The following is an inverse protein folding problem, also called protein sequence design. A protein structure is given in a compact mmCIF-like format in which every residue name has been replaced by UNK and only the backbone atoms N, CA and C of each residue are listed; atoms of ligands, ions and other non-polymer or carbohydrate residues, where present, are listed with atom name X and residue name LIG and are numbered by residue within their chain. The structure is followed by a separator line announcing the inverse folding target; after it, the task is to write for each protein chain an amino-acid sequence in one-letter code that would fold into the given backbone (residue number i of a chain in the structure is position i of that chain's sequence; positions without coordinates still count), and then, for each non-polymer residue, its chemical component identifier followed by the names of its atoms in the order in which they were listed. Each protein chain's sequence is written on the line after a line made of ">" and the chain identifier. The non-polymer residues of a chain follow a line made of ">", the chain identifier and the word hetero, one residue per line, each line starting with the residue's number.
data_IF_675791823693
#
_entry.id   IF_675791823693
#
_cell.length_a   1.000
_cell.length_b   1.000
_cell.length_c   1.000
_cell.angle_alpha   90.00
_cell.angle_beta   90.00
_cell.angle_gamma   90.00
#
_symmetry.space_group_name_H-M   'P 1'
#
loop_
_entity.id
_entity.type
_entity.pdbx_description
1 polymer ?
#
# COMPACT_ATOMS: atom_id res chain seq x y z
N UNK A 1 0.19 -2.42 4.26
CA UNK A 1 0.29 -0.96 4.62
C UNK A 1 -0.31 0.03 3.37
N UNK A 2 -1.00 0.63 3.73
CA UNK A 2 -1.08 1.50 2.83
C UNK A 2 -0.46 3.02 3.13
N UNK A 3 0.36 3.81 2.10
CA UNK A 3 1.05 4.62 2.80
C UNK A 3 0.53 5.91 2.29
N UNK A 4 -0.21 6.84 2.38
CA UNK A 4 -0.23 8.35 1.96
C UNK A 4 1.07 9.56 2.02
N UNK A 5 0.92 10.25 1.03
CA UNK A 5 2.29 11.61 0.76
C UNK A 5 1.32 12.66 1.94
N UNK A 6 2.13 13.52 2.97
CA UNK A 6 2.14 14.24 3.56
C UNK A 6 0.37 14.84 3.09
N UNK A 7 0.25 15.56 2.16
CA UNK A 7 -0.87 16.04 1.54
C UNK A 7 -1.71 15.49 1.51
N UNK A 8 -1.93 14.56 1.45
CA UNK A 8 -2.94 12.89 0.94
C UNK A 8 -2.85 12.95 -0.24
N UNK A 9 -2.28 13.22 -1.33
CA UNK A 9 -2.85 13.39 -3.25
C UNK A 9 -2.40 11.94 -3.86
N UNK A 10 -1.44 11.08 -3.25
CA UNK A 10 -0.73 10.15 -3.61
C UNK A 10 -0.19 9.32 -2.12
N UNK A 11 -0.25 7.70 -3.05
CA UNK A 11 -0.30 6.85 -2.19
C UNK A 11 1.04 5.94 -2.83
N UNK A 12 1.82 5.83 -1.78
CA UNK A 12 2.95 4.76 -2.05
C UNK A 12 2.86 3.27 -2.41
N UNK A 13 3.02 2.94 -3.59
CA UNK A 13 3.18 1.51 -4.00
C UNK A 13 4.28 0.57 -4.13
N UNK A 14 4.30 -0.63 -3.83
CA UNK A 14 6.00 -1.38 -3.84
C UNK A 14 5.86 -2.50 -5.24
N UNK A 15 6.64 -2.62 -5.89
CA UNK A 15 6.18 -3.96 -5.92
C UNK A 15 7.50 -4.95 -6.40
N UNK A 16 7.52 -6.34 -6.16
CA UNK A 16 8.56 -7.12 -6.27
C UNK A 16 9.10 -7.71 -7.86
N UNK A 17 10.15 -8.02 -7.89
CA UNK A 17 10.89 -8.26 -8.82
C UNK A 17 9.81 -9.51 -9.78
N UNK A 18 9.21 -10.41 -8.97
CA UNK A 18 8.86 -11.71 -9.31
C UNK A 18 7.17 -11.47 -10.41
N UNK A 19 6.53 -10.08 -10.19
CA UNK A 19 5.32 -9.54 -9.77
C UNK A 19 5.07 -9.23 -11.67
N UNK A 20 4.25 -9.75 -12.12
CA UNK A 20 4.28 -9.33 -13.69
C UNK A 20 4.23 -7.24 -13.88
N UNK A 21 4.22 -7.55 -14.92
CA UNK A 21 4.79 -5.63 -15.24
C UNK A 21 3.73 -5.20 -15.01
N UNK A 22 4.20 -3.83 -14.64
CA UNK A 22 2.85 -2.74 -13.75
C UNK A 22 2.33 -3.13 -12.67
N UNK A 23 1.97 -4.41 -12.29
CA UNK A 23 1.59 -4.92 -11.30
C UNK A 23 2.43 -4.46 -10.17
N UNK A 24 1.27 -3.74 -8.86
CA UNK A 24 1.70 -2.71 -7.79
C UNK A 24 1.36 -3.42 -6.60
N UNK A 25 1.49 -3.13 -5.05
CA UNK A 25 0.59 -3.12 -4.23
C UNK A 25 1.40 -2.09 -3.15
N UNK A 26 0.56 -1.95 -1.79
CA UNK A 26 0.49 -1.44 -0.83
C UNK A 26 1.61 -2.29 0.14
N UNK A 27 2.48 -1.56 0.70
CA UNK A 27 3.74 -2.66 1.59
C UNK A 27 3.14 -3.51 2.73
N UNK A 28 4.30 -4.36 2.49
CA UNK A 28 3.77 -5.49 3.67
C UNK A 28 5.12 -5.99 4.22
N UNK A 29 4.63 -5.93 5.64
CA UNK A 29 5.46 -6.56 6.64
C UNK A 29 4.94 -7.60 7.62
N UNK A 30 6.23 -8.06 8.46
CA UNK A 30 5.92 -8.79 9.62
C UNK A 30 5.88 -7.82 11.08
N UNK A 31 4.93 -8.11 11.58
CA UNK A 31 5.23 -7.65 13.25
C UNK A 31 5.96 -8.57 13.84
N UNK A 32 7.10 -7.66 15.05
CA UNK A 32 8.24 -7.98 15.20
C UNK A 32 7.64 -8.73 16.99
N UNK A 33 7.98 -9.60 17.55
CA UNK A 33 7.68 -10.06 19.18
C UNK A 33 8.20 -8.60 20.20
N UNK A 34 7.24 -7.79 20.78
CA UNK A 34 6.90 -7.27 21.05
C UNK A 34 6.63 -5.84 20.57
N UNK A 35 6.74 -5.89 19.40
CA UNK A 35 6.39 -4.31 18.87
C UNK A 35 4.49 -4.15 19.08
N UNK A 36 4.59 -2.98 18.95
CA UNK A 36 3.07 -2.36 18.61
C UNK A 36 3.12 -2.20 17.06
N UNK A 37 1.08 -2.50 16.51
CA UNK A 37 1.16 -2.31 14.95
C UNK A 37 1.75 -0.94 14.15
N UNK A 38 1.37 -0.17 15.06
CA UNK A 38 2.03 1.19 14.73
C UNK A 38 3.21 1.72 14.27
N UNK A 39 4.49 0.64 15.22
CA UNK A 39 5.76 0.65 15.30
C UNK A 39 6.35 -0.35 14.12
N UNK A 40 5.46 -1.65 13.78
CA UNK A 40 5.75 -2.28 12.80
C UNK A 40 5.80 -1.88 11.65
N UNK A 41 4.87 -0.85 11.47
CA UNK A 41 4.43 -0.04 10.43
C UNK A 41 5.35 1.12 9.76
N UNK A 42 5.79 1.83 11.04
CA UNK A 42 6.50 2.72 10.88
C UNK A 42 8.06 2.04 10.35
N UNK A 43 8.37 0.73 10.83
CA UNK A 43 9.73 0.40 10.66
C UNK A 43 9.39 -0.40 9.38
N UNK A 44 8.80 -0.86 8.64
CA UNK A 44 8.10 -1.90 7.40
C UNK A 44 8.51 -0.61 6.56
N UNK A 45 8.10 0.13 6.52
CA UNK A 45 7.92 1.06 5.62
C UNK A 45 8.66 1.56 5.42
N UNK A 46 9.99 1.97 6.15
CA UNK A 46 10.80 2.80 6.21
C UNK A 46 12.25 1.98 5.80
N UNK A 47 12.13 0.38 6.46
CA UNK A 47 13.02 -0.47 6.00
C UNK A 47 12.77 -0.80 4.06
N UNK A 48 11.32 -1.17 3.70
CA UNK A 48 11.36 -1.34 2.12
C UNK A 48 11.59 -0.26 1.45
N UNK A 49 11.40 0.73 1.65
CA UNK A 49 11.00 2.44 0.96
C UNK A 49 11.70 3.53 1.37
N UNK A 50 12.51 3.92 3.09
CA UNK A 50 12.80 4.82 3.22
C UNK A 50 11.95 5.84 3.65
N UNK A 51 10.87 5.43 3.67
CA UNK A 51 9.97 6.62 3.76
C UNK A 51 9.52 7.09 5.16
N UNK A 52 9.28 7.77 6.00
CA UNK A 52 9.03 8.30 7.21
C UNK A 52 7.85 8.50 7.64
N UNK A 53 7.22 7.81 8.86
CA UNK A 53 5.55 7.97 8.66
C UNK A 53 5.59 8.88 10.27
N UNK A 54 4.46 9.74 10.12
CA UNK A 54 3.81 10.10 11.56
C UNK A 54 2.96 9.60 11.89
N UNK A 55 1.23 9.83 11.34
CA UNK A 55 0.47 9.07 11.69
C UNK A 55 0.24 7.92 11.53
N UNK A 56 -0.22 6.89 12.00
CA UNK A 56 -0.22 5.28 11.88
C UNK A 56 -1.94 5.54 12.31
N UNK A 57 -2.76 4.64 11.04
CA UNK A 57 -3.82 4.17 11.63
C UNK A 57 -3.85 3.06 11.02
N UNK A 58 -4.72 2.26 12.33
CA UNK A 58 -5.27 0.62 11.78
C UNK A 58 -6.90 0.39 11.27
N UNK A 59 -6.98 -0.09 10.33
CA UNK A 59 -8.06 -0.15 9.78
C UNK A 59 -9.38 -1.10 9.54
N UNK A 60 -8.36 -2.24 9.70
CA UNK A 60 -9.04 -3.55 9.12
C UNK A 60 -8.55 -4.66 9.20
N UNK A 61 -8.61 -6.47 9.53
CA UNK A 61 -7.84 -7.35 9.58
C UNK A 61 -8.36 -8.40 8.39
N UNK A 62 -7.55 -9.38 8.09
CA UNK A 62 -7.96 -9.75 6.96
C UNK A 62 -7.51 -11.35 7.39
N UNK A 63 -8.03 -12.52 7.48
CA UNK A 63 -7.51 -13.94 7.97
C UNK A 63 -6.64 -14.35 6.62
N UNK A 64 -5.40 -14.77 6.69
CA UNK A 64 -4.84 -15.76 5.41
C UNK A 64 -4.35 -16.63 5.66
N UNK A 65 -5.47 -17.85 5.55
CA UNK A 65 -5.22 -19.21 6.32
C UNK A 65 -4.14 -20.02 5.90
N UNK A 66 -3.37 -19.79 5.00
CA UNK A 66 -2.25 -20.81 4.25
C UNK A 66 -0.97 -19.64 4.09
N UNK A 67 -0.04 -19.63 5.12
CA UNK A 67 -0.20 -20.86 5.81
C UNK A 67 -1.19 -20.36 7.16
N UNK A 68 -0.67 -19.67 8.02
CA UNK A 68 -1.91 -19.27 9.45
C UNK A 68 -1.40 -17.62 9.52
N UNK A 69 -1.78 -17.24 8.71
CA UNK A 69 -0.94 -15.44 9.11
C UNK A 69 -2.58 -14.81 9.38
N UNK A 70 -2.49 -14.17 9.91
CA UNK A 70 -3.89 -12.45 10.07
C UNK A 70 -2.77 -11.26 9.68
N UNK A 71 -3.06 -11.17 8.66
CA UNK A 71 -3.12 -9.41 8.06
C UNK A 71 -3.62 -8.31 8.93
N UNK A 72 -2.87 -7.33 9.34
CA UNK A 72 -3.77 -6.16 9.90
C UNK A 72 -3.35 -5.35 9.16
N UNK A 73 -4.49 -4.43 8.25
CA UNK A 73 -4.27 -3.58 7.32
C UNK A 73 -4.05 -1.83 8.35
N UNK A 74 -3.32 -1.53 7.92
CA UNK A 74 -2.89 -0.14 8.21
C UNK A 74 -2.72 1.04 7.14
N UNK A 75 -3.09 2.09 7.80
CA UNK A 75 -2.83 3.30 6.67
C UNK A 75 -2.01 4.54 7.40
N UNK A 76 -1.28 4.75 6.86
CA UNK A 76 0.49 5.61 7.71
C UNK A 76 0.51 6.70 6.53
N UNK A 77 0.39 8.11 7.03
CA UNK A 77 0.61 9.57 6.66
C UNK A 77 2.35 9.70 7.02
N UNK A 78 2.75 9.88 4.87
CA UNK A 78 4.56 10.41 5.44
C UNK A 78 4.36 11.70 6.10
N UNK A 79 5.50 12.00 6.89
CA UNK A 79 6.00 13.35 7.33
C UNK A 79 6.24 14.11 5.78
N UNK A 80 6.50 15.46 6.11
CA UNK A 80 6.17 16.51 5.55
C UNK A 80 8.13 16.46 4.65
N UNK A 81 9.06 16.18 5.12
CA UNK A 81 9.91 15.49 4.76
C UNK A 81 10.73 14.30 4.58
N UNK A 82 9.55 13.50 5.25
CA UNK A 82 9.79 11.81 4.96
C UNK A 82 9.42 11.21 3.87
N UNK A 83 9.46 11.97 2.69
CA UNK A 83 8.74 11.35 1.47
C UNK A 83 9.58 10.80 0.59
N UNK A 84 11.03 11.18 1.00
CA UNK A 84 11.93 10.40 -0.21
C UNK A 84 11.94 8.73 -0.43
N UNK A 85 12.25 8.49 -1.54
CA UNK A 85 12.06 6.96 -1.24
C UNK A 85 13.78 6.30 -1.97
N UNK A 86 14.03 5.26 -1.08
CA UNK A 86 14.99 4.27 -0.87
C UNK A 86 15.50 3.21 -0.96
N UNK A 87 15.50 2.52 -1.79
CA UNK A 87 15.44 0.76 -1.92
C UNK A 87 16.81 0.45 -1.29
N UNK A 88 17.44 0.94 -0.65
CA UNK A 88 18.73 0.35 -0.28
C UNK A 88 18.91 -0.67 1.04
N UNK A 89 17.84 -0.16 1.72
CA UNK A 89 17.87 -0.88 2.67
C UNK A 89 17.48 -2.30 3.27
N UNK A 90 16.49 -2.43 2.19
CA UNK A 90 16.04 -4.06 2.26
C UNK A 90 15.97 -3.81 0.58
N UNK A 91 16.43 -5.03 -0.06
CA UNK A 91 16.57 -5.30 -1.38
C UNK A 91 15.04 -5.97 -2.08
N UNK A 92 14.03 -6.30 -0.85
CA UNK A 92 12.47 -7.02 -1.37
C UNK A 92 11.92 -6.49 -2.46
N UNK A 93 11.86 -5.05 -2.27
CA UNK A 93 11.13 -4.32 -3.36
C UNK A 93 12.40 -3.69 -4.97
N UNK A 94 11.73 -4.29 -5.91
CA UNK A 94 12.35 -3.84 -7.27
C UNK A 94 12.44 -2.27 -7.54
N UNK A 95 11.12 -1.91 -7.14
CA UNK A 95 10.87 -0.71 -7.25
C UNK A 95 9.52 -0.02 -6.27
N UNK A 96 9.33 1.27 -5.95
CA UNK A 96 8.25 2.05 -5.73
C UNK A 96 8.20 3.17 -5.88
N UNK A 97 6.68 3.88 -6.16
CA UNK A 97 6.92 5.21 -6.72
C UNK A 97 5.56 5.65 -5.34
N UNK A 98 5.41 6.73 -5.88
CA UNK A 98 4.63 7.27 -5.54
C UNK A 98 3.58 7.68 -6.71
N UNK A 99 1.86 7.48 -6.54
CA UNK A 99 1.04 7.18 -7.00
C UNK A 99 -0.06 8.40 -6.92
N UNK A 100 -0.82 8.94 -7.85
CA UNK A 100 -1.55 9.67 -7.74
C UNK A 100 -3.06 9.28 -7.46
N UNK A 101 -3.84 9.98 -6.48
CA UNK A 101 -5.13 9.16 -6.30
C UNK A 101 -6.11 9.19 -7.70
N UNK A 102 -6.00 10.13 -8.56
CA UNK A 102 -6.67 9.56 -9.39
C UNK A 102 -6.77 8.15 -10.18
N UNK A 103 -4.99 8.25 -10.93
CA UNK A 103 -4.94 6.66 -11.24
C UNK A 103 -5.15 5.96 -10.06
N UNK A 104 -5.48 5.83 -8.91
CA UNK A 104 -5.46 4.41 -8.18
C UNK A 104 -6.81 4.59 -8.54
N UNK A 105 -7.49 5.54 -7.89
CA UNK A 105 -9.14 5.30 -8.77
C UNK A 105 -9.68 4.68 -10.41
N UNK A 106 -8.77 4.80 -11.48
CA UNK A 106 -8.26 4.03 -12.56
C UNK A 106 -8.23 2.83 -11.82
N UNK A 107 -7.10 2.73 -11.83
CA UNK A 107 -6.97 1.23 -11.72
C UNK A 107 -7.53 0.60 -10.60
N UNK A 108 -8.32 0.98 -9.93
CA UNK A 108 -9.11 0.05 -8.95
C UNK A 108 -10.43 -0.31 -9.71
N UNK A 109 -10.78 0.39 -11.06
CA UNK A 109 -11.58 0.85 -11.46
C UNK A 109 -11.95 -0.69 -12.98
N UNK A 110 -10.42 -0.49 -13.28
CA UNK A 110 -10.51 -1.75 -14.46
C UNK A 110 -9.29 -2.67 -14.09
N UNK A 111 -7.97 -2.22 -13.79
CA UNK A 111 -6.60 -2.52 -13.39
C UNK A 111 -6.86 -3.46 -12.05
N UNK A 112 -7.78 -4.03 -11.64
CA UNK A 112 -7.31 -4.98 -10.44
C UNK A 112 -7.56 -6.49 -11.28
N UNK A 113 -6.65 -6.89 -10.70
CA UNK A 113 -6.10 -8.82 -10.90
C UNK A 113 -5.64 -9.48 -9.66
N UNK A 114 -5.70 -10.45 -9.75
CA UNK A 114 -5.19 -11.64 -9.28
C UNK A 114 -3.25 -11.76 -9.73
N UNK A 115 -2.16 -12.00 -9.24
CA UNK A 115 -1.46 -12.58 -9.61
C UNK A 115 -1.70 -13.82 -11.15
N UNK A 116 -1.01 -13.35 -11.97
CA UNK A 116 -1.41 -14.28 -12.94
C UNK A 116 -2.59 -14.11 -14.13
N UNK A 117 -3.53 -13.16 -13.22
CA UNK A 117 -4.34 -13.21 -14.41
C UNK A 117 -4.76 -11.99 -14.85
N UNK A 118 -5.49 -12.22 -15.79
CA UNK A 118 -5.93 -10.73 -16.72
C UNK A 118 -6.40 -9.86 -16.05
N UNK A 119 -5.87 -8.40 -16.58
CA UNK A 119 -6.40 -7.27 -15.98
C UNK A 119 -8.18 -7.13 -16.48
N UNK A 120 -9.16 -6.03 -15.66
CA UNK A 120 -10.56 -6.06 -16.10
C UNK A 120 -10.43 -5.65 -17.42
N UNK A 121 -11.79 -5.60 -17.67
CA UNK A 121 -12.84 -4.54 -19.28
C UNK A 121 -12.26 -3.10 -18.73
N UNK A 122 -11.42 -2.74 -20.22
CA UNK A 122 -11.49 -1.22 -20.15
C UNK A 122 -10.02 -1.16 -20.08
N UNK A 123 -8.65 -1.69 -19.50
CA UNK A 123 -7.52 -1.72 -18.69
C UNK A 123 -6.85 -1.72 -20.50
N UNK A 124 -5.90 -0.58 -20.10
CA UNK A 124 -5.19 -0.37 -21.45
C UNK A 124 -3.91 -0.82 -21.24
N UNK A 125 -3.19 -1.28 -22.01
CA UNK A 125 -1.85 -1.90 -21.72
C UNK A 125 -0.33 -0.48 -21.31
N UNK A 126 -0.04 -1.22 -20.20
CA UNK A 126 0.72 -0.22 -19.51
C UNK A 126 0.60 0.47 -18.53
N UNK A 127 -1.04 0.14 -18.01
CA UNK A 127 -1.32 0.90 -17.10
C UNK A 127 -0.92 0.33 -15.78
N UNK A 128 -1.63 1.13 -14.53
CA UNK A 128 -1.39 1.03 -13.08
C UNK A 128 -2.06 -0.39 -13.22
N UNK A 129 -1.30 -1.61 -12.65
CA UNK A 129 -2.53 -2.61 -12.11
C UNK A 129 -2.48 -3.31 -10.70
N UNK A 130 -3.24 -3.58 -10.20
CA UNK A 130 -3.54 -3.47 -8.46
C UNK A 130 -3.92 -4.97 -8.01
N UNK A 131 -3.90 -5.17 -6.80
CA UNK A 131 -4.08 -6.37 -6.20
C UNK A 131 -6.10 -6.56 -6.57
N UNK A 132 -6.07 -7.96 -6.48
CA UNK A 132 -8.18 -8.17 -6.88
C UNK A 132 -8.75 -7.52 -5.41
N UNK A 133 -10.06 -7.30 -5.73
CA UNK A 133 -10.89 -7.00 -4.92
C UNK A 133 -11.15 -7.58 -3.53
N UNK A 134 -10.87 -8.72 -3.68
CA UNK A 134 -10.85 -9.50 -2.24
C UNK A 134 -9.41 -9.88 -1.17
N UNK A 135 -8.65 -9.02 -1.67
CA UNK A 135 -7.11 -8.70 -0.79
C UNK A 135 -7.50 -7.47 -0.29
N UNK A 136 -6.74 -7.12 1.15
CA UNK A 136 -7.15 -6.39 2.46
C UNK A 136 -6.32 -5.13 1.42
N UNK A 137 -5.03 -5.37 1.01
CA UNK A 137 -4.38 -4.26 0.23
C UNK A 137 -5.43 -3.07 -0.83
N UNK A 138 -6.38 -3.94 -1.81
CA UNK A 138 -7.23 -3.40 -2.11
C UNK A 138 -8.24 -2.34 -1.60
N UNK A 139 -8.58 -2.95 -0.15
CA UNK A 139 -9.67 -2.62 0.66
C UNK A 139 -8.90 -1.38 1.32
N UNK A 140 -8.17 -1.52 1.27
CA UNK A 140 -7.25 -0.09 1.73
C UNK A 140 -6.87 1.12 0.79
N UNK A 141 -6.70 0.71 -0.14
CA UNK A 141 -6.20 1.55 -1.62
C UNK A 141 -7.80 2.06 -1.63
N UNK A 142 -8.88 1.64 -1.69
CA UNK A 142 -10.21 2.36 -1.62
C UNK A 142 -10.59 3.11 -0.69
N UNK A 143 -10.12 2.57 0.63
CA UNK A 143 -10.35 3.55 1.80
C UNK A 143 -9.14 4.98 1.77
N UNK A 144 -8.13 4.67 0.97
CA UNK A 144 -7.52 6.08 0.90
C UNK A 144 -7.91 7.17 -0.11
N UNK A 145 -8.33 6.52 -1.12
CA UNK A 145 -8.93 7.06 -2.40
C UNK A 145 -10.07 7.31 -1.95
N UNK A 146 -10.95 7.08 -1.25
CA UNK A 146 -12.22 7.74 -0.66
C UNK A 146 -11.74 9.07 0.18
N UNK A 147 -10.41 9.28 0.78
CA UNK A 147 -10.54 10.29 1.54
C UNK A 147 -10.23 9.86 3.21
N UNK A 148 -10.12 8.86 3.55
CA UNK A 148 -10.14 7.90 4.80
C UNK A 148 -9.19 8.68 6.05
N UNK A 149 -8.26 9.08 5.78
CA UNK A 149 -7.57 10.27 6.12
C UNK A 149 -7.61 11.88 5.68
N UNK A 150 -8.36 12.29 5.35
CA UNK A 150 -8.49 13.43 4.66
C UNK A 150 -9.21 14.36 5.60
N UNK A 151 -10.51 13.54 6.40
CA UNK A 151 -11.00 13.93 7.94
C UNK A 151 -10.55 13.74 8.96
N UNK A 152 -10.25 15.08 9.87
CA UNK A 152 -9.76 15.07 11.09
C UNK A 152 -10.90 14.28 11.74
N UNK A 153 -11.34 13.14 12.49
CA UNK A 153 -12.50 12.82 13.44
C UNK A 153 -12.89 14.43 13.85
N UNK A 154 -14.27 14.97 13.62
CA UNK A 154 -14.79 15.86 14.91
C UNK A 154 -15.22 14.86 15.96
N UNK A 155 -14.24 15.83 16.78
CA UNK A 155 -14.30 15.24 18.37
C UNK A 155 -15.64 16.38 18.75
#
# INVERSE_FOLDING_TARGET
>A
MAVVSHDSKRVLLGRQKRWPPYWYSTLAGFCEPAESVEEAVRREVWEESGVLLGRVVIHSTQPWPYPANLMIGAIGQALPDGEKIHLEHDPELEDAKWVDMDEIREALRVGTSALGDAPGEGYKEGGLRLPPKTAIANQLLQAVSGGFLGESPKI
#
